data_IF_261976936702
#
_entry.id   IF_261976936702
#
_cell.length_a   1.000
_cell.length_b   1.000
_cell.length_c   1.000
_cell.angle_alpha   90.00
_cell.angle_beta   90.00
_cell.angle_gamma   90.00
#
_symmetry.space_group_name_H-M   'P 1'
#
loop_
_entity.id
_entity.type
_entity.pdbx_description
1 polymer ?
#
# COMPACT_ATOMS: atom_id res chain seq x y z
N UNK A 1 -11.40 32.60 -1.58
CA UNK A 1 -10.55 31.71 -2.21
C UNK A 1 -9.26 32.02 -1.77
N UNK A 2 -8.38 31.20 -0.84
CA UNK A 2 -7.40 31.41 -0.92
C UNK A 2 -6.29 30.13 -1.51
N UNK A 3 -6.04 30.70 -2.78
CA UNK A 3 -4.83 29.88 -3.65
C UNK A 3 -3.69 30.28 -2.95
N UNK A 4 -2.50 29.01 -2.33
CA UNK A 4 -1.22 29.15 -2.21
C UNK A 4 -1.07 27.95 -0.69
N UNK A 5 -1.24 27.10 -1.61
CA UNK A 5 -0.29 25.94 -0.30
C UNK A 5 0.40 25.43 -1.70
N UNK A 6 1.80 25.73 -1.13
CA UNK A 6 2.94 25.63 -2.02
C UNK A 6 3.04 24.01 -2.59
N UNK A 7 3.79 24.36 -4.24
CA UNK A 7 4.72 23.26 -4.57
C UNK A 7 5.83 23.05 -3.66
N UNK A 8 5.94 21.91 -2.73
CA UNK A 8 7.02 21.13 -2.81
C UNK A 8 7.68 20.66 -3.64
N UNK A 9 8.59 21.39 -4.43
CA UNK A 9 9.50 20.74 -5.58
C UNK A 9 11.07 21.36 -4.69
N UNK A 10 11.31 20.20 -4.55
CA UNK A 10 12.56 19.95 -4.15
C UNK A 10 12.85 18.13 -4.39
N UNK A 11 13.35 18.33 -5.75
CA UNK A 11 14.16 16.87 -6.00
C UNK A 11 14.97 16.79 -4.67
N UNK A 12 14.55 15.49 -4.07
CA UNK A 12 14.90 15.23 -2.63
C UNK A 12 16.13 13.62 -3.81
N UNK A 13 17.48 14.45 -3.85
CA UNK A 13 18.35 13.41 -4.55
C UNK A 13 17.65 11.96 -4.33
N UNK A 14 17.82 11.50 -5.70
CA UNK A 14 17.10 9.98 -5.75
C UNK A 14 15.35 9.58 -5.13
N UNK A 15 14.81 10.55 -5.60
CA UNK A 15 13.60 10.66 -5.53
C UNK A 15 12.82 11.19 -6.72
N UNK A 16 12.03 10.28 -7.79
CA UNK A 16 11.06 10.66 -8.59
C UNK A 16 10.13 11.73 -7.66
N UNK A 17 9.75 12.78 -9.12
CA UNK A 17 8.82 13.84 -8.77
C UNK A 17 7.27 13.03 -7.75
N UNK A 18 6.87 13.29 -6.74
CA UNK A 18 5.83 12.42 -6.58
C UNK A 18 4.34 12.45 -7.53
N UNK A 19 4.11 13.22 -8.66
CA UNK A 19 3.21 13.27 -9.69
C UNK A 19 3.48 12.54 -11.20
N UNK A 20 5.02 11.52 -10.85
CA UNK A 20 5.65 11.10 -12.16
C UNK A 20 5.55 9.36 -12.02
N UNK A 21 5.02 8.79 -13.08
CA UNK A 21 4.91 7.66 -12.96
C UNK A 21 6.35 7.21 -13.51
N UNK A 22 7.34 6.95 -13.60
CA UNK A 22 8.32 6.35 -13.78
C UNK A 22 8.41 4.52 -13.82
N UNK A 23 8.21 4.00 -15.49
CA UNK A 23 7.78 2.41 -15.28
C UNK A 23 9.22 1.87 -14.21
N UNK A 24 10.46 2.25 -14.71
CA UNK A 24 11.65 1.70 -14.32
C UNK A 24 12.37 1.66 -13.06
N UNK A 25 11.13 2.57 -12.36
CA UNK A 25 11.84 2.71 -10.68
C UNK A 25 10.33 2.08 -10.00
N UNK A 26 9.72 1.23 -10.91
CA UNK A 26 8.71 0.57 -9.98
C UNK A 26 8.60 -0.87 -10.25
N UNK A 27 8.24 -1.75 -9.32
CA UNK A 27 8.02 -3.52 -9.61
C UNK A 27 7.44 -3.52 -10.91
N UNK A 28 7.80 -4.86 -11.31
CA UNK A 28 6.81 -5.24 -12.35
C UNK A 28 5.43 -6.17 -11.61
N UNK A 29 4.62 -5.85 -12.56
CA UNK A 29 3.51 -6.58 -11.71
C UNK A 29 3.17 -7.92 -11.43
N UNK A 30 3.28 -8.48 -10.75
CA UNK A 30 3.21 -9.79 -9.97
C UNK A 30 1.74 -10.44 -10.41
N UNK A 31 1.30 -11.82 -10.19
CA UNK A 31 0.45 -12.77 -10.16
C UNK A 31 -1.19 -12.40 -9.80
N UNK A 32 -0.79 -11.62 -8.87
CA UNK A 32 -2.14 -10.72 -8.05
C UNK A 32 -3.05 -9.91 -9.11
N UNK A 33 -2.16 -9.27 -10.00
CA UNK A 33 -2.86 -8.16 -11.02
C UNK A 33 -2.84 -8.50 -12.39
N UNK A 34 -2.00 -9.87 -12.81
CA UNK A 34 -1.91 -10.33 -13.91
C UNK A 34 -3.46 -10.12 -14.71
N UNK A 35 -4.56 -10.72 -14.20
CA UNK A 35 -5.88 -10.67 -14.84
C UNK A 35 -7.02 -9.38 -14.98
N UNK A 36 -5.86 -8.18 -14.28
CA UNK A 36 -6.37 -7.00 -13.89
C UNK A 36 -6.25 -5.73 -14.99
N UNK A 37 -6.66 -5.17 -15.15
CA UNK A 37 -6.19 -4.01 -15.90
C UNK A 37 -5.25 -2.97 -15.03
N UNK A 38 -3.69 -3.22 -14.82
CA UNK A 38 -2.58 -2.62 -14.87
C UNK A 38 -2.83 -0.90 -14.90
N UNK A 39 -2.76 -0.37 -13.75
CA UNK A 39 -2.43 1.23 -14.10
C UNK A 39 -1.26 1.73 -14.17
N UNK A 40 -0.93 2.34 -14.91
CA UNK A 40 -0.01 2.81 -15.96
C UNK A 40 -0.26 4.64 -16.38
N UNK A 41 1.12 5.47 -15.93
CA UNK A 41 1.07 6.91 -16.47
C UNK A 41 0.38 7.21 -15.55
N UNK A 42 -0.77 8.30 -16.13
CA UNK A 42 -1.55 9.18 -15.35
C UNK A 42 -2.22 8.41 -14.41
N UNK A 43 -2.88 7.41 -14.37
CA UNK A 43 -3.42 6.80 -14.02
C UNK A 43 -3.43 6.15 -12.16
N UNK A 44 -1.52 5.65 -12.53
CA UNK A 44 -0.92 5.67 -11.68
C UNK A 44 -0.73 6.70 -10.89
N UNK A 45 -0.10 7.59 -11.45
CA UNK A 45 0.43 8.94 -10.65
C UNK A 45 -0.57 9.13 -9.70
N UNK A 46 -2.22 9.81 -10.82
CA UNK A 46 -3.21 10.01 -9.64
C UNK A 46 -3.36 9.20 -8.31
N UNK A 47 -3.30 7.66 -8.47
CA UNK A 47 -4.04 6.79 -7.17
C UNK A 47 -3.16 6.84 -6.06
N UNK A 48 -1.77 6.99 -6.54
CA UNK A 48 -0.30 7.19 -6.04
C UNK A 48 -0.25 8.42 -5.18
N UNK A 49 -0.15 9.24 -5.52
CA UNK A 49 -0.80 10.73 -4.77
C UNK A 49 -1.44 10.73 -3.76
N UNK A 50 -2.81 10.36 -4.49
CA UNK A 50 -3.89 9.78 -3.01
C UNK A 50 -3.34 9.21 -2.35
N UNK A 51 -2.68 8.08 -2.18
CA UNK A 51 -1.98 6.99 -1.05
C UNK A 51 -0.96 7.53 -0.68
N UNK A 52 -0.31 8.40 -0.86
CA UNK A 52 0.79 9.39 -0.02
C UNK A 52 -0.49 10.04 1.07
N UNK A 53 -1.46 10.70 0.58
CA UNK A 53 -1.95 11.44 1.31
C UNK A 53 -2.55 10.65 2.54
N UNK A 54 -3.18 9.29 1.92
CA UNK A 54 -4.21 8.70 2.49
C UNK A 54 -3.50 7.68 4.02
N UNK A 55 -1.58 7.28 3.53
CA UNK A 55 -0.98 7.25 4.20
C UNK A 55 -0.12 7.87 5.41
N UNK A 56 0.05 9.05 4.64
CA UNK A 56 -0.24 10.16 6.00
C UNK A 56 -0.82 10.17 7.18
N UNK A 57 -2.16 10.73 6.52
CA UNK A 57 -2.97 10.66 7.77
C UNK A 57 -2.98 9.27 8.78
N UNK A 58 -3.03 8.21 8.05
CA UNK A 58 -3.19 6.68 8.68
C UNK A 58 -2.23 6.65 9.16
N UNK A 59 -1.21 6.82 9.06
CA UNK A 59 0.60 6.44 10.24
C UNK A 59 0.95 5.01 8.84
N UNK A 60 0.77 5.24 7.60
CA UNK A 60 1.12 3.62 7.08
C UNK A 60 2.61 4.55 6.63
N UNK A 61 3.93 4.26 7.84
CA UNK A 61 4.96 4.49 7.72
C UNK A 61 6.15 3.00 7.62
N UNK A 62 6.91 3.39 7.00
CA UNK A 62 8.09 2.04 6.83
C UNK A 62 9.33 2.28 7.85
N UNK A 63 9.65 1.85 8.88
CA UNK A 63 10.56 2.36 9.91
C UNK A 63 11.51 1.93 9.66
N UNK A 64 11.69 0.94 9.24
CA UNK A 64 13.24 0.83 8.33
C UNK A 64 13.85 1.82 7.48
N UNK A 65 13.07 2.99 6.63
CA UNK A 65 13.47 4.02 5.75
C UNK A 65 12.84 5.32 6.76
N UNK A 66 12.13 5.75 7.84
CA UNK A 66 11.63 6.12 8.51
C UNK A 66 10.83 7.18 7.67
N UNK A 67 9.69 6.63 6.56
CA UNK A 67 8.95 7.50 5.76
C UNK A 67 7.66 7.08 5.24
N UNK A 68 6.69 7.61 5.31
CA UNK A 68 5.54 7.24 4.18
C UNK A 68 5.70 6.01 3.62
N UNK A 69 5.09 4.76 3.63
CA UNK A 69 5.37 3.74 2.70
C UNK A 69 5.22 4.11 1.03
N UNK A 70 4.04 4.79 0.59
CA UNK A 70 4.06 5.05 -0.81
C UNK A 70 5.01 5.85 -1.31
N UNK A 71 5.94 6.20 -0.49
CA UNK A 71 7.22 7.30 -0.77
C UNK A 71 8.25 6.37 -1.30
N UNK A 72 8.31 4.58 -1.26
CA UNK A 72 8.80 3.54 -1.35
C UNK A 72 9.05 3.44 -3.11
N UNK A 73 8.00 3.68 -3.72
CA UNK A 73 8.00 3.79 -5.29
C UNK A 73 8.69 5.39 -5.56
N UNK A 74 8.88 5.85 -5.75
CA UNK A 74 9.73 6.67 -5.94
C UNK A 74 11.38 6.62 -5.57
N UNK A 75 11.79 5.98 -4.47
CA UNK A 75 13.54 5.42 -4.44
C UNK A 75 13.59 4.75 -5.31
N UNK A 76 14.44 5.94 -6.30
CA UNK A 76 15.54 5.40 -7.56
C UNK A 76 16.60 4.46 -6.50
N UNK A 77 16.64 4.22 -5.24
CA UNK A 77 18.01 2.84 -4.91
C UNK A 77 17.01 1.29 -4.90
N UNK A 78 15.60 1.39 -4.64
CA UNK A 78 14.48 0.22 -5.03
C UNK A 78 13.63 0.74 -5.86
N UNK A 79 14.62 -0.05 -7.31
CA UNK A 79 13.06 0.48 -8.33
C UNK A 79 12.34 -0.74 -8.33
N UNK A 80 12.38 -1.83 -7.88
CA UNK A 80 12.01 -3.31 -7.99
C UNK A 80 10.76 -3.07 -6.76
N UNK A 81 10.25 -2.07 -5.94
CA UNK A 81 10.04 -1.72 -4.59
C UNK A 81 9.25 -0.79 -4.80
N UNK A 82 7.67 -1.21 -3.72
CA UNK A 82 6.58 -0.63 -3.39
C UNK A 82 5.61 -1.30 -4.32
N UNK A 83 4.23 -0.14 -4.48
CA UNK A 83 3.09 -0.64 -4.92
C UNK A 83 3.16 -0.61 -6.50
N UNK A 84 2.09 -1.69 -6.88
CA UNK A 84 1.61 -1.98 -8.37
C UNK A 84 0.23 -2.27 -8.13
N UNK A 85 -0.95 -1.03 -8.76
CA UNK A 85 -2.18 -0.93 -8.76
C UNK A 85 -2.39 -1.85 -9.87
N UNK A 86 -4.02 -2.32 -10.21
CA UNK A 86 -4.64 -2.50 -11.11
C UNK A 86 -6.43 -2.67 -10.91
N UNK A 87 -7.31 -1.86 -11.77
CA UNK A 87 -8.48 -2.13 -12.26
C UNK A 87 -8.84 -3.48 -12.58
N UNK A 88 -9.94 -4.11 -11.55
CA UNK A 88 -10.40 -5.76 -11.87
C UNK A 88 -11.04 -5.22 -12.99
N UNK A 89 -10.71 -6.75 -14.04
CA UNK A 89 -11.38 -6.32 -15.34
C UNK A 89 -13.23 -6.94 -15.47
N UNK A 90 -13.25 -7.54 -14.36
CA UNK A 90 -14.86 -7.75 -14.29
C UNK A 90 -15.69 -6.88 -13.40
N UNK A 91 -15.26 -6.30 -12.59
CA UNK A 91 -15.43 -5.14 -11.54
C UNK A 91 -14.97 -3.85 -11.26
N UNK A 92 -15.33 -2.38 -11.94
CA UNK A 92 -14.37 -1.60 -12.15
C UNK A 92 -14.57 -0.89 -10.91
N UNK A 93 -15.16 -1.25 -9.79
CA UNK A 93 -15.48 -0.38 -8.51
C UNK A 93 -14.33 -1.44 -7.34
N UNK A 94 -13.52 -2.14 -7.94
CA UNK A 94 -12.31 -2.67 -7.33
C UNK A 94 -11.04 -2.46 -7.58
N UNK A 95 -10.49 -2.01 -7.02
CA UNK A 95 -8.94 -2.03 -7.05
C UNK A 95 -8.13 -3.21 -6.63
N UNK A 96 -6.90 -3.62 -7.20
CA UNK A 96 -5.81 -4.40 -6.57
C UNK A 96 -5.12 -3.49 -6.60
N UNK A 97 -4.43 -3.67 -5.50
CA UNK A 97 -2.98 -3.10 -5.18
C UNK A 97 -2.03 -4.33 -4.57
N UNK A 98 -0.71 -4.68 -5.26
CA UNK A 98 0.00 -5.12 -5.01
C UNK A 98 1.64 -4.90 -4.13
N UNK A 99 1.81 -5.18 -3.12
CA UNK A 99 3.11 -4.57 -2.31
C UNK A 99 4.14 -5.85 -2.67
N UNK A 100 5.49 -5.30 -3.24
CA UNK A 100 6.75 -5.72 -3.53
C UNK A 100 7.22 -4.88 -1.97
N UNK A 101 7.91 -5.90 -1.65
CA UNK A 101 9.15 -5.42 -0.29
C UNK A 101 10.77 -5.23 -0.96
N UNK A 102 11.48 -4.43 -0.46
CA UNK A 102 12.85 -4.29 -0.76
C UNK A 102 13.43 -5.69 -0.88
N UNK A 103 13.00 -6.39 0.45
CA UNK A 103 13.69 -7.66 0.43
C UNK A 103 12.48 -9.13 0.40
N UNK A 104 13.23 -10.37 0.30
CA UNK A 104 12.20 -11.51 0.63
C UNK A 104 11.92 -11.63 1.96
N UNK A 105 12.67 -10.98 3.34
CA UNK A 105 12.63 -10.92 4.60
C UNK A 105 11.96 -10.19 5.34
N UNK A 106 11.49 -8.64 4.67
CA UNK A 106 11.06 -7.61 4.91
C UNK A 106 10.23 -7.83 6.32
N UNK A 107 10.75 -7.62 7.84
CA UNK A 107 9.74 -8.33 8.54
C UNK A 107 8.38 -7.50 8.99
N UNK A 108 8.19 -6.29 8.46
CA UNK A 108 7.23 -5.34 8.45
C UNK A 108 6.05 -5.60 7.33
N UNK A 109 6.21 -6.48 6.38
CA UNK A 109 5.48 -6.90 4.97
C UNK A 109 3.57 -6.64 5.72
N UNK A 110 3.44 -7.67 6.81
CA UNK A 110 2.47 -7.75 7.43
C UNK A 110 1.44 -6.49 7.61
N UNK A 111 2.15 -5.96 8.79
CA UNK A 111 1.46 -4.81 9.01
C UNK A 111 1.63 -3.54 8.58
N UNK A 112 2.79 -3.54 7.37
CA UNK A 112 2.67 -2.28 6.04
C UNK A 112 1.24 -2.61 5.34
N UNK A 113 1.57 -4.31 5.01
CA UNK A 113 -0.32 -4.14 4.11
C UNK A 113 -1.30 -4.44 4.48
N UNK A 114 -1.49 -4.71 6.07
CA UNK A 114 -2.64 -4.52 7.04
C UNK A 114 -2.91 -3.24 7.11
N UNK A 115 -1.79 -2.13 7.33
CA UNK A 115 -2.40 -0.84 7.61
C UNK A 115 -2.61 -0.59 6.40
N UNK A 116 -1.85 -0.37 5.54
CA UNK A 116 -2.67 0.14 3.51
C UNK A 116 -3.54 -0.33 3.30
N UNK A 117 -4.36 -1.55 3.85
CA UNK A 117 -5.67 -1.87 3.44
C UNK A 117 -6.48 -1.55 4.54
N UNK A 118 -6.78 -0.93 5.56
CA UNK A 118 -7.28 -0.24 6.25
C UNK A 118 -7.04 1.57 5.98
N UNK A 119 -5.72 1.66 5.91
CA UNK A 119 -5.81 3.29 5.03
C UNK A 119 -6.56 3.51 4.32
N UNK A 120 -6.82 2.78 2.76
CA UNK A 120 -7.34 3.00 1.63
C UNK A 120 -9.22 2.52 1.87
N UNK A 121 -9.45 1.74 2.83
CA UNK A 121 -10.72 1.45 2.53
C UNK A 121 -11.23 1.78 3.85
N UNK A 122 -10.54 2.78 5.05
CA UNK A 122 -11.48 3.44 5.75
C UNK A 122 -11.49 4.94 5.65
N UNK A 123 -11.31 5.35 4.13
CA UNK A 123 -11.25 6.65 3.44
C UNK A 123 -11.96 6.18 2.01
N UNK A 124 -12.56 5.67 2.24
CA UNK A 124 -13.19 5.30 0.88
C UNK A 124 -14.03 6.17 0.15
N UNK A 125 -14.60 7.05 1.04
CA UNK A 125 -15.10 8.57 0.23
C UNK A 125 -14.32 9.47 -0.44
N UNK A 126 -12.59 9.12 -0.43
CA UNK A 126 -12.03 9.62 -0.98
C UNK A 126 -11.21 9.38 -2.23
N UNK A 127 -11.66 8.15 -2.33
CA UNK A 127 -11.65 7.33 -3.90
C UNK A 127 -13.01 6.51 -4.54
N UNK A 128 -12.69 6.24 -6.06
CA UNK A 128 -13.75 5.56 -6.98
C UNK A 128 -14.09 4.61 -6.34
N UNK A 129 -13.22 3.69 -5.70
CA UNK A 129 -13.31 2.50 -5.46
C UNK A 129 -13.96 1.78 -4.35
N UNK A 130 -15.11 0.96 -3.99
CA UNK A 130 -15.72 0.18 -3.07
C UNK A 130 -14.83 -0.63 -2.25
N UNK A 131 -13.73 -1.09 -2.59
CA UNK A 131 -12.54 -1.66 -2.20
C UNK A 131 -11.24 -1.55 -3.00
N UNK A 132 -10.34 -1.69 -1.85
CA UNK A 132 -8.81 -1.61 -2.50
C UNK A 132 -8.65 -3.10 -2.03
N UNK A 133 -8.46 -4.32 -2.48
CA UNK A 133 -7.68 -5.23 -2.28
C UNK A 133 -6.16 -5.40 -1.90
N UNK A 134 -5.46 -5.79 -1.14
CA UNK A 134 -4.43 -5.71 -0.51
C UNK A 134 -3.80 -6.98 -0.75
N UNK A 135 -2.29 -7.39 -1.17
CA UNK A 135 -1.61 -8.26 -1.68
C UNK A 135 -0.17 -8.04 -1.25
N UNK A 136 0.81 -9.09 -0.84
CA UNK A 136 2.27 -8.75 -0.93
C UNK A 136 2.58 -10.19 -2.02
N UNK A 137 3.74 -9.07 -2.66
CA UNK A 137 4.05 -10.18 -4.16
C UNK A 137 4.99 -11.22 -3.27
N UNK A 138 4.51 -12.69 -4.08
CA UNK A 138 4.94 -13.97 -3.94
C UNK A 138 6.67 -13.98 -3.78
N UNK A 139 7.65 -12.86 -3.99
CA UNK A 139 8.53 -13.26 -3.54
C UNK A 139 8.98 -12.86 -1.90
N UNK A 140 8.15 -12.28 -1.25
CA UNK A 140 8.43 -12.94 0.01
C UNK A 140 8.09 -14.08 0.60
N UNK A 141 9.06 -14.50 1.79
CA UNK A 141 9.30 -15.51 2.37
C UNK A 141 7.88 -16.55 3.22
N UNK A 142 7.48 -14.83 3.48
CA UNK A 142 5.73 -15.53 4.21
C UNK A 142 4.42 -15.13 3.21
N UNK A 143 4.29 -15.07 2.09
CA UNK A 143 3.55 -13.79 1.21
C UNK A 143 2.29 -14.91 1.65
N UNK A 144 2.27 -16.52 0.92
CA UNK A 144 0.68 -16.81 1.22
C UNK A 144 -0.01 -16.42 3.16
N UNK A 145 0.90 -16.80 3.98
CA UNK A 145 -0.09 -16.26 5.40
C UNK A 145 -0.09 -15.03 5.59
N UNK A 146 0.59 -14.02 4.88
CA UNK A 146 0.31 -12.46 4.80
C UNK A 146 -1.00 -12.40 3.71
N UNK A 147 -1.37 -12.90 3.00
CA UNK A 147 -2.13 -12.98 1.76
C UNK A 147 -3.38 -13.41 2.27
N UNK A 148 -3.55 -14.53 2.72
CA UNK A 148 -4.74 -15.47 3.78
C UNK A 148 -5.07 -14.54 4.93
N UNK A 149 -4.50 -13.88 5.34
CA UNK A 149 -4.67 -12.79 6.31
C UNK A 149 -5.50 -11.60 5.73
N UNK A 150 -5.07 -11.16 4.55
CA UNK A 150 -5.63 -10.24 3.76
C UNK A 150 -7.14 -10.31 2.95
N UNK A 151 -7.00 -11.29 2.78
CA UNK A 151 -8.21 -12.50 2.02
C UNK A 151 -8.98 -12.20 3.50
N UNK A 152 -8.66 -12.67 4.35
CA UNK A 152 -9.81 -12.72 5.28
C UNK A 152 -10.51 -11.52 6.02
N UNK A 153 -9.82 -10.30 5.94
CA UNK A 153 -9.62 -8.79 6.25
C UNK A 153 -10.54 -8.36 5.40
N UNK A 154 -10.11 -8.41 3.95
CA UNK A 154 -11.35 -8.36 2.74
C UNK A 154 -12.38 -8.64 2.96
N UNK A 155 -12.88 -10.64 2.78
CA UNK A 155 -13.39 -10.81 2.52
C UNK A 155 -14.84 -10.40 4.05
N UNK A 156 -14.62 -9.82 5.52
CA UNK A 156 -15.16 -9.29 6.15
C UNK A 156 -15.56 -7.92 6.05
N UNK A 157 -14.92 -7.13 5.64
CA UNK A 157 -14.57 -5.83 5.16
C UNK A 157 -16.21 -5.78 4.08
N UNK A 158 -16.29 -6.76 3.19
CA UNK A 158 -17.54 -6.63 2.48
C UNK A 158 -18.78 -7.40 2.88
N UNK A 159 -18.49 -8.13 3.34
CA UNK A 159 -19.73 -8.72 4.71
C UNK A 159 -20.10 -7.51 5.70
N UNK A 160 -19.48 -6.78 6.43
CA UNK A 160 -20.17 -6.18 7.02
C UNK A 160 -19.68 -4.27 6.99
N UNK A 161 -19.20 -3.92 6.01
CA UNK A 161 -18.66 -2.56 5.70
C UNK A 161 -17.61 -2.76 6.89
N UNK A 162 -16.90 -3.15 7.95
CA UNK A 162 -16.15 -2.36 9.04
C UNK A 162 -15.01 -3.21 8.95
N UNK A 163 -14.01 -2.14 9.09
CA UNK A 163 -12.46 -2.50 9.15
C UNK A 163 -12.36 -3.01 10.82
N UNK A 164 -11.65 -3.87 11.25
CA UNK A 164 -11.53 -4.47 12.21
C UNK A 164 -10.00 -3.54 12.43
N UNK A 165 -10.31 -2.58 13.93
CA UNK A 165 -8.93 -2.66 14.71
C UNK A 165 -8.57 -3.19 15.05
N UNK A 166 -7.03 -3.14 14.99
CA UNK A 166 -6.13 -3.68 15.93
C UNK A 166 -6.72 -4.15 17.23
N UNK A 167 -6.61 -5.30 17.88
CA UNK A 167 -6.71 -5.50 19.20
C UNK A 167 -5.17 -5.20 19.28
N UNK A 168 -4.65 -3.77 19.67
CA UNK A 168 -3.78 -3.50 20.41
C UNK A 168 -3.41 -3.74 21.68
N UNK A 169 -3.48 -4.96 22.38
CA UNK A 169 -2.68 -5.97 23.52
C UNK A 169 -2.44 -7.87 22.81
N UNK A 170 -1.31 -7.89 22.38
CA UNK A 170 -0.29 -8.85 22.47
C UNK A 170 0.73 -8.22 23.48
N UNK A 171 0.46 -7.23 24.55
CA UNK A 171 1.62 -7.50 25.56
C UNK A 171 1.42 -9.27 25.88
N UNK A 172 2.03 -9.55 25.67
CA UNK A 172 2.58 -11.30 26.65
C UNK A 172 3.15 -10.94 28.03
N UNK A 173 2.09 -10.65 29.02
CA UNK A 173 2.30 -10.89 30.07
C UNK A 173 3.61 -11.99 30.47
N UNK A 174 4.62 -12.01 30.22
CA UNK A 174 5.45 -12.77 30.57
C UNK A 174 6.10 -12.66 32.01
N UNK A 175 4.82 -12.99 33.10
CA UNK A 175 5.12 -13.01 34.56
C UNK A 175 6.63 -14.15 34.63
N UNK A 176 7.59 -13.14 34.58
CA UNK A 176 8.87 -14.29 35.14
C UNK A 176 8.21 -14.56 36.82
N UNK A 177 8.32 -15.52 36.90
CA UNK A 177 8.35 -16.85 38.52
C UNK A 177 9.59 -16.35 39.32
N UNK A 178 9.53 -16.00 40.47
CA UNK A 178 10.59 -16.15 41.27
C UNK A 178 11.47 -17.65 41.05
#
# INVERSE_FOLDING_TARGET
MSLLSGLRGGSDVGFDSYGTFVPEHNPDPGPFLSDASVLTGSDHAAFHRLTMDLFDERGVYDMTFGYNLARLNLDHRHPDAGFRYARESEDASVLRAEFTPTTEFCPQSDTLTVGSFRAWNGLTDRHEYDVVRVRVSPIHHQSTRINDKLQRLETQFRQTGELQADDEDGASDDSVPF
#
